data_IF_318557031026
#
_entry.id   IF_318557031026
#
_cell.length_a   1.000
_cell.length_b   1.000
_cell.length_c   1.000
_cell.angle_alpha   90.00
_cell.angle_beta   90.00
_cell.angle_gamma   90.00
#
_symmetry.space_group_name_H-M   'P 1'
#
loop_
_entity.id
_entity.type
_entity.pdbx_description
1 polymer ?
#
# COMPACT_ATOMS: atom_id res chain seq x y z
N UNK A 1 -21.72 6.04 -12.65
CA UNK A 1 -22.01 7.35 -12.49
C UNK A 1 -20.50 8.37 -13.15
N UNK A 2 -20.46 9.09 -12.76
CA UNK A 2 -19.44 10.23 -12.88
C UNK A 2 -18.33 10.05 -11.63
N UNK A 3 -17.12 10.28 -11.56
CA UNK A 3 -16.03 10.12 -10.64
C UNK A 3 -16.51 11.31 -9.73
N UNK A 4 -16.45 11.10 -8.14
CA UNK A 4 -16.65 11.53 -7.33
C UNK A 4 -15.55 12.55 -6.87
N UNK A 5 -14.44 13.56 -6.79
CA UNK A 5 -13.67 13.78 -6.23
C UNK A 5 -13.52 14.26 -4.81
N UNK A 6 -14.98 14.62 -4.22
CA UNK A 6 -15.50 14.90 -3.22
C UNK A 6 -15.36 14.23 -2.08
N UNK A 7 -15.53 12.86 -2.66
CA UNK A 7 -15.26 11.97 -2.12
C UNK A 7 -14.23 11.17 -1.17
N UNK A 8 -13.26 11.22 -2.42
CA UNK A 8 -11.88 11.33 -2.38
C UNK A 8 -11.42 12.29 -0.92
N UNK A 9 -11.43 13.76 -0.94
CA UNK A 9 -10.84 14.58 -0.50
C UNK A 9 -11.55 14.31 1.08
N UNK A 10 -12.84 13.84 1.38
CA UNK A 10 -13.47 13.32 2.45
C UNK A 10 -12.86 12.10 2.96
N UNK A 11 -12.72 11.29 2.47
CA UNK A 11 -12.18 9.83 2.74
C UNK A 11 -10.44 10.38 3.00
N UNK A 12 -9.75 11.05 2.38
CA UNK A 12 -8.81 11.52 2.96
C UNK A 12 -8.59 12.36 4.00
N UNK A 13 -9.74 13.34 4.68
CA UNK A 13 -10.04 13.54 6.24
C UNK A 13 -10.66 12.76 7.19
N UNK A 14 -10.92 11.92 6.76
CA UNK A 14 -11.37 10.72 7.96
C UNK A 14 -10.23 9.95 8.16
N UNK A 15 -9.37 9.74 6.99
CA UNK A 15 -7.81 9.25 7.52
C UNK A 15 -6.83 9.86 8.13
N UNK A 16 -6.92 11.40 7.82
CA UNK A 16 -5.92 11.69 8.59
C UNK A 16 -6.92 12.30 10.46
N UNK A 17 -8.17 12.10 10.30
CA UNK A 17 -8.86 12.18 11.93
C UNK A 17 -8.39 10.58 12.03
N UNK A 18 -8.46 9.45 11.92
CA UNK A 18 -8.69 8.42 12.23
C UNK A 18 -6.68 8.10 12.53
N UNK A 19 -6.23 8.30 12.13
CA UNK A 19 -4.27 8.43 11.81
C UNK A 19 -3.38 9.45 11.99
N UNK A 20 -3.72 10.68 12.57
CA UNK A 20 -2.95 11.80 13.04
C UNK A 20 -3.67 12.08 14.13
N UNK A 21 -2.69 13.46 14.52
CA UNK A 21 -2.69 14.62 15.18
C UNK A 21 -2.51 15.57 14.69
N UNK A 22 -1.80 16.55 15.48
CA UNK A 22 -2.43 18.23 15.85
C UNK A 22 -0.70 18.72 14.46
N UNK A 23 0.27 17.82 14.92
CA UNK A 23 1.41 17.53 14.25
C UNK A 23 1.45 17.03 12.38
N UNK A 24 0.47 16.12 12.30
CA UNK A 24 0.41 15.29 11.14
C UNK A 24 0.36 13.87 10.85
N UNK A 25 0.49 13.57 10.13
CA UNK A 25 0.08 11.97 10.01
C UNK A 25 1.13 11.39 10.64
N UNK A 26 0.53 10.04 11.28
CA UNK A 26 1.27 9.09 11.91
C UNK A 26 1.22 7.63 11.62
N UNK A 27 0.90 7.24 10.78
CA UNK A 27 1.28 6.47 9.71
C UNK A 27 2.64 5.56 9.28
N UNK A 28 3.55 5.71 10.60
CA UNK A 28 5.18 4.72 9.95
C UNK A 28 4.28 3.17 10.13
N UNK A 29 5.06 3.13 8.87
CA UNK A 29 5.20 1.52 8.34
C UNK A 29 5.29 0.89 9.44
N UNK A 30 4.88 -0.45 9.74
CA UNK A 30 5.03 -1.80 10.60
C UNK A 30 5.00 -1.03 11.81
N UNK A 31 3.71 -0.37 12.20
CA UNK A 31 2.87 0.33 13.43
C UNK A 31 1.61 -0.27 13.40
N UNK A 32 0.89 -0.42 14.95
CA UNK A 32 -0.02 -0.20 14.68
C UNK A 32 -0.97 1.08 14.43
N UNK A 33 -0.86 2.08 14.05
CA UNK A 33 -1.20 3.15 13.25
C UNK A 33 -1.53 2.79 11.86
N UNK A 34 -0.38 2.16 11.50
CA UNK A 34 -0.24 2.09 9.89
C UNK A 34 -0.97 0.61 9.19
N UNK A 35 -1.14 0.18 10.20
CA UNK A 35 -2.02 -1.08 10.14
C UNK A 35 -3.54 -0.93 10.24
N UNK A 36 -4.13 0.41 11.36
CA UNK A 36 -5.31 0.91 11.28
C UNK A 36 -6.13 1.62 10.42
N UNK A 37 -4.79 2.81 9.37
CA UNK A 37 -4.69 2.64 8.45
C UNK A 37 -5.29 2.06 6.98
N UNK A 38 -4.50 0.92 7.03
CA UNK A 38 -4.56 -0.43 6.10
C UNK A 38 -6.05 -0.76 6.18
N UNK A 39 -6.40 -1.15 7.14
CA UNK A 39 -7.33 -1.55 7.70
C UNK A 39 -8.89 -0.95 7.25
N UNK A 40 -8.80 0.08 7.65
CA UNK A 40 -9.57 1.42 7.12
C UNK A 40 -9.93 1.71 5.67
N UNK A 41 -8.96 1.41 4.97
CA UNK A 41 -8.82 1.36 3.22
C UNK A 41 -9.62 0.22 2.78
N UNK A 42 -9.27 -1.52 3.02
CA UNK A 42 -9.94 -2.48 3.22
C UNK A 42 -11.64 -2.25 3.16
N UNK A 43 -11.54 -1.76 4.52
CA UNK A 43 -12.99 -1.56 4.66
C UNK A 43 -13.62 -0.21 3.77
N UNK A 44 -13.28 0.45 2.93
CA UNK A 44 -13.72 1.73 1.70
C UNK A 44 -13.87 1.21 0.62
N UNK A 45 -13.14 -0.41 0.47
CA UNK A 45 -13.39 -1.42 -0.80
C UNK A 45 -14.49 -2.73 -0.64
N UNK A 46 -15.03 -2.86 0.46
CA UNK A 46 -15.56 -3.58 0.91
C UNK A 46 -16.89 -3.39 0.19
N UNK A 47 -17.83 -4.70 -0.42
CA UNK A 47 -18.51 -4.39 -1.29
C UNK A 47 -18.53 -4.25 -2.78
N UNK A 48 -16.97 -4.45 -2.93
CA UNK A 48 -16.96 -3.63 -4.80
C UNK A 48 -15.94 -5.62 -5.20
N UNK A 49 -16.49 -5.98 -6.70
CA UNK A 49 -15.40 -7.33 -6.83
C UNK A 49 -14.69 -7.14 -7.20
N UNK A 50 -13.94 -6.64 -5.83
CA UNK A 50 -12.45 -7.24 -6.07
C UNK A 50 -11.72 -8.20 -4.94
N UNK A 51 -10.85 -8.91 -5.77
CA UNK A 51 -9.69 -9.71 -5.12
C UNK A 51 -9.06 -8.56 -4.30
N UNK A 52 -8.59 -9.50 -2.83
CA UNK A 52 -7.67 -8.54 -2.04
C UNK A 52 -6.39 -9.68 -1.47
N UNK A 53 -5.50 -9.06 -1.39
CA UNK A 53 -4.36 -10.05 -0.95
C UNK A 53 -3.25 -9.19 -0.97
N UNK A 54 -2.46 -9.71 0.38
CA UNK A 54 -0.66 -9.11 0.81
C UNK A 54 0.22 -9.91 0.29
N UNK A 55 1.53 -9.20 -0.47
CA UNK A 55 1.83 -10.49 -1.10
C UNK A 55 3.34 -10.42 0.18
N UNK A 56 4.26 -10.85 -0.26
CA UNK A 56 5.29 -11.69 0.42
C UNK A 56 6.25 -10.78 0.90
N UNK A 57 6.08 -9.11 0.68
CA UNK A 57 6.61 -7.95 0.68
C UNK A 57 6.13 -7.17 1.74
N UNK A 58 4.05 -7.35 1.98
CA UNK A 58 3.23 -6.61 2.80
C UNK A 58 2.64 -5.56 2.02
N UNK A 59 3.10 -5.36 0.70
CA UNK A 59 2.17 -4.66 -0.11
C UNK A 59 0.36 -5.29 -0.30
N UNK A 60 -0.13 -4.80 -0.12
CA UNK A 60 -1.44 -4.60 -0.68
C UNK A 60 -2.10 -4.50 -1.88
N UNK A 61 -2.96 -5.50 -2.57
CA UNK A 61 -3.02 -5.52 -3.75
C UNK A 61 -4.56 -5.60 -3.78
N UNK A 62 -4.90 -5.13 -4.42
CA UNK A 62 -7.03 -5.11 -4.72
C UNK A 62 -6.91 -5.21 -6.47
N UNK A 63 -7.83 -6.11 -7.01
CA UNK A 63 -7.05 -6.29 -7.99
C UNK A 63 -8.96 -6.61 -8.40
N UNK A 64 -9.09 -5.87 -9.71
CA UNK A 64 -10.50 -5.62 -10.73
C UNK A 64 -10.24 -6.56 -11.52
N UNK A 65 -10.46 -7.72 -12.27
CA UNK A 65 -10.63 -8.21 -13.01
C UNK A 65 -11.16 -7.86 -14.34
N UNK A 66 -10.84 -8.21 -14.96
CA UNK A 66 -10.63 -7.28 -16.57
C UNK A 66 -10.85 -9.27 -17.90
N UNK A 67 -11.60 -8.45 -18.58
CA UNK A 67 -11.44 -9.13 -20.05
C UNK A 67 -9.99 -9.85 -20.11
N UNK A 68 -8.84 -9.59 -19.83
CA UNK A 68 -7.63 -9.49 -20.12
C UNK A 68 -6.93 -9.83 -18.64
N UNK A 69 -5.61 -10.81 -18.94
CA UNK A 69 -4.72 -10.60 -17.98
C UNK A 69 -3.87 -9.97 -17.82
N UNK A 70 -3.51 -8.38 -18.65
CA UNK A 70 -2.82 -7.87 -18.61
C UNK A 70 -3.54 -6.82 -17.67
N UNK A 71 -2.27 -6.57 -17.03
CA UNK A 71 -2.93 -5.71 -15.81
C UNK A 71 -2.56 -4.24 -15.77
N UNK A 72 -3.27 -3.26 -15.68
CA UNK A 72 -2.67 -1.82 -15.46
C UNK A 72 -2.67 -1.56 -13.92
N UNK A 73 -2.06 -0.92 -13.19
CA UNK A 73 -1.15 -1.02 -12.11
C UNK A 73 -1.93 0.70 -11.70
N UNK A 74 -2.42 0.83 -10.84
CA UNK A 74 -2.53 2.57 -10.49
C UNK A 74 -2.14 1.91 -8.53
N UNK A 75 -2.11 3.14 -7.96
CA UNK A 75 -1.89 3.10 -6.56
C UNK A 75 -0.07 4.06 -5.94
N UNK A 76 -0.02 3.90 -4.86
CA UNK A 76 0.53 4.84 -3.94
C UNK A 76 1.11 4.32 -3.00
N UNK A 77 1.10 5.08 -1.70
CA UNK A 77 1.46 3.89 -0.18
C UNK A 77 0.74 4.91 0.55
N UNK A 78 0.12 4.15 2.03
CA UNK A 78 -0.20 4.14 3.16
C UNK A 78 0.70 4.69 4.47
N UNK A 79 1.39 4.43 4.17
CA UNK A 79 2.48 5.09 5.20
C UNK A 79 3.00 6.11 5.35
N UNK A 80 3.39 6.96 6.06
CA UNK A 80 3.99 8.50 6.12
C UNK A 80 5.19 8.14 7.32
N UNK A 81 6.39 9.11 6.75
CA UNK A 81 7.15 9.82 8.17
C UNK A 81 6.05 10.29 9.33
N UNK A 82 6.92 10.23 10.30
CA UNK A 82 6.65 11.06 12.03
C UNK A 82 6.35 12.62 11.23
N UNK A 83 5.15 12.88 11.67
CA UNK A 83 4.37 14.63 11.25
C UNK A 83 4.23 14.75 10.15
N UNK A 84 4.26 13.63 9.21
CA UNK A 84 4.29 13.72 8.05
C UNK A 84 3.28 14.46 7.18
N UNK A 85 2.86 14.87 5.97
CA UNK A 85 2.25 14.91 4.74
C UNK A 85 0.88 14.36 5.27
N UNK A 86 -0.77 14.75 5.52
CA UNK A 86 -1.68 14.07 5.22
C UNK A 86 -1.96 13.57 3.98
N UNK A 87 -1.57 13.77 2.98
CA UNK A 87 -1.77 13.75 1.17
C UNK A 87 -0.73 12.76 0.86
N UNK A 88 0.33 12.71 1.14
CA UNK A 88 1.23 12.03 0.50
C UNK A 88 1.29 10.55 0.70
N UNK A 89 1.19 9.97 -0.81
CA UNK A 89 0.82 8.55 -0.64
C UNK A 89 -0.53 8.33 -1.03
N UNK A 90 -1.04 8.46 0.20
CA UNK A 90 -2.68 8.25 0.35
C UNK A 90 -3.72 9.45 -0.76
N UNK A 91 -3.39 10.09 -1.14
CA UNK A 91 -3.88 11.09 -2.39
C UNK A 91 -4.21 9.82 -3.31
N UNK A 92 -3.00 9.53 -3.80
CA UNK A 92 -2.53 8.76 -4.52
C UNK A 92 -3.59 7.48 -4.94
N UNK A 93 -3.03 6.79 -3.63
CA UNK A 93 -4.52 5.42 -3.40
C UNK A 93 -5.81 5.71 -3.31
N UNK A 94 -6.41 6.70 -2.79
CA UNK A 94 -7.11 7.18 -2.65
C UNK A 94 -8.20 7.68 -3.92
N UNK A 95 -7.50 8.28 -4.68
CA UNK A 95 -7.86 8.43 -5.79
C UNK A 95 -7.75 7.33 -7.01
N UNK A 96 -7.05 6.60 -6.73
CA UNK A 96 -7.39 4.63 -7.41
C UNK A 96 -8.37 3.70 -6.74
N UNK A 97 -8.73 4.33 -5.77
CA UNK A 97 -10.13 3.57 -5.07
C UNK A 97 -11.26 4.32 -6.03
N UNK A 98 -11.50 5.41 -6.09
CA UNK A 98 -12.75 6.14 -6.55
C UNK A 98 -12.34 5.93 -7.98
N UNK A 99 -11.57 5.58 -8.84
CA UNK A 99 -11.25 5.03 -10.41
C UNK A 99 -12.00 4.03 -10.22
N UNK A 100 -11.25 2.60 -9.14
CA UNK A 100 -11.92 1.24 -9.21
C UNK A 100 -13.60 1.55 -8.98
N UNK A 101 -14.04 2.22 -8.06
CA UNK A 101 -15.24 2.32 -7.87
C UNK A 101 -16.23 2.75 -9.33
N UNK A 102 -15.62 3.69 -10.17
CA UNK A 102 -15.84 4.05 -11.37
C UNK A 102 -16.02 2.89 -12.05
N UNK A 103 -15.52 2.43 -12.23
CA UNK A 103 -14.60 1.12 -13.31
C UNK A 103 -15.88 -0.17 -13.30
N UNK A 104 -16.09 -0.19 -11.97
CA UNK A 104 -16.43 -1.60 -11.25
C UNK A 104 -18.20 -1.51 -12.13
N UNK A 105 -18.76 -0.13 -11.73
CA UNK A 105 -20.18 0.29 -11.62
C UNK A 105 -19.84 -0.03 -13.51
N UNK A 106 -19.15 0.64 -14.58
CA UNK A 106 -19.24 -0.01 -15.74
C UNK A 106 -19.77 -1.32 -16.07
N UNK A 107 -18.91 -2.72 -14.80
CA UNK A 107 -19.13 -4.10 -15.91
C UNK A 107 -17.70 -4.19 -15.69
N UNK A 108 -17.35 -5.20 -16.32
CA UNK A 108 -15.81 -5.91 -16.64
C UNK A 108 -15.28 -5.32 -17.54
N UNK A 109 -14.09 -4.50 -17.02
CA UNK A 109 -13.13 -4.17 -17.63
C UNK A 109 -12.61 -4.93 -18.97
N UNK A 110 -12.10 -3.86 -19.69
CA UNK A 110 -11.37 -4.30 -21.04
C UNK A 110 -9.97 -4.81 -20.65
N UNK A 111 -9.34 -4.43 -19.65
CA UNK A 111 -7.90 -5.25 -18.92
C UNK A 111 -8.54 -4.95 -17.63
N UNK A 112 -7.50 -5.97 -16.69
CA UNK A 112 -7.35 -5.90 -15.31
C UNK A 112 -6.75 -4.84 -14.95
N UNK A 113 -7.52 -4.33 -13.70
CA UNK A 113 -6.93 -3.08 -13.05
C UNK A 113 -6.51 -3.46 -11.46
N UNK A 114 -5.48 -3.20 -11.15
CA UNK A 114 -4.87 -3.53 -10.09
C UNK A 114 -4.27 -2.50 -8.76
N UNK A 115 -4.87 -1.75 -7.54
CA UNK A 115 -4.57 -0.80 -6.86
C UNK A 115 -3.94 -1.37 -6.25
N UNK A 116 -2.67 -1.16 -5.87
CA UNK A 116 -1.63 -1.67 -4.88
C UNK A 116 -1.56 -0.17 -3.87
N UNK A 117 -1.13 -0.78 -2.33
CA UNK A 117 -0.28 0.05 -1.41
C UNK A 117 0.71 -0.51 -1.15
N UNK A 118 1.41 0.23 -1.67
CA UNK A 118 3.56 -0.36 -1.63
C UNK A 118 3.89 0.12 -0.11
N UNK A 119 4.31 -1.46 0.52
CA UNK A 119 4.63 -1.33 1.85
C UNK A 119 5.87 -0.14 2.40
N UNK A 120 6.15 0.36 3.52
CA UNK A 120 7.08 0.92 4.16
C UNK A 120 8.02 1.46 2.87
N UNK A 121 7.64 2.68 1.97
CA UNK A 121 7.57 3.69 0.76
C UNK A 121 8.56 4.47 1.43
N UNK A 122 8.05 5.63 2.92
CA UNK A 122 9.41 5.98 3.28
C UNK A 122 9.98 5.95 4.06
N UNK A 123 10.29 4.33 4.28
CA UNK A 123 11.57 3.90 5.21
C UNK A 123 11.58 4.71 6.91
N UNK A 124 10.75 5.40 7.35
CA UNK A 124 10.73 6.03 8.03
C UNK A 124 11.20 5.61 9.12
N UNK A 125 11.01 4.59 9.38
CA UNK A 125 11.23 3.67 10.96
C UNK A 125 12.90 3.30 10.91
N UNK A 126 12.84 2.40 9.76
CA UNK A 126 14.41 1.53 9.79
C UNK A 126 15.28 2.35 8.47
N UNK A 127 14.95 3.37 8.35
CA UNK A 127 16.01 4.33 7.19
C UNK A 127 16.46 4.05 6.23
N UNK A 128 15.26 3.10 5.49
CA UNK A 128 15.76 2.53 4.10
C UNK A 128 14.00 2.72 3.25
N UNK A 129 13.69 3.48 2.72
CA UNK A 129 12.04 3.77 1.67
C UNK A 129 12.30 2.53 0.65
N UNK A 130 11.37 2.69 -0.27
CA UNK A 130 10.74 1.72 -1.38
C UNK A 130 10.95 0.05 -0.75
N UNK A 131 10.52 -0.47 0.09
CA UNK A 131 10.80 -1.74 0.95
C UNK A 131 9.56 -2.41 0.24
N UNK A 132 9.11 -2.71 0.07
CA UNK A 132 7.58 -3.27 -0.65
C UNK A 132 7.97 -3.06 -2.33
N UNK A 133 8.09 -1.76 -2.76
CA UNK A 133 8.41 -1.60 -4.51
C UNK A 133 9.24 -2.08 -5.10
N UNK A 134 10.65 -2.03 -4.24
CA UNK A 134 11.95 -2.24 -4.29
C UNK A 134 12.26 -4.41 -4.48
N UNK A 135 11.33 -4.54 -3.52
CA UNK A 135 11.26 -5.92 -3.66
C UNK A 135 10.34 -6.68 -5.02
N UNK A 136 9.23 -6.16 -5.15
CA UNK A 136 8.52 -6.45 -6.32
C UNK A 136 9.63 -6.15 -7.58
N UNK A 137 10.01 -5.45 -7.46
CA UNK A 137 10.82 -4.41 -8.68
C UNK A 137 12.41 -5.45 -9.04
N UNK A 138 12.57 -6.10 -8.08
CA UNK A 138 13.87 -6.83 -7.98
C UNK A 138 15.16 -6.31 -7.52
N UNK A 139 15.07 -4.81 -6.85
CA UNK A 139 15.86 -4.04 -6.77
C UNK A 139 16.10 -3.88 -5.33
N UNK A 140 15.42 -4.67 -4.54
CA UNK A 140 15.51 -4.35 -3.22
C UNK A 140 17.09 -5.01 -3.05
N UNK A 141 17.37 -3.97 -1.93
CA UNK A 141 18.75 -4.22 -1.36
C UNK A 141 19.38 -5.25 -0.78
N UNK A 142 20.54 -5.88 -0.59
CA UNK A 142 20.84 -6.88 0.32
C UNK A 142 20.61 -7.24 1.00
N UNK A 143 19.87 -8.85 1.77
CA UNK A 143 18.68 -8.80 3.09
C UNK A 143 20.13 -8.83 3.90
N UNK A 144 21.08 -9.07 3.94
CA UNK A 144 22.28 -9.23 5.26
C UNK A 144 21.99 -7.62 5.38
N UNK A 145 22.30 -6.84 4.92
CA UNK A 145 22.32 -5.23 5.17
C UNK A 145 20.88 -5.02 5.56
N UNK A 146 19.41 -5.39 5.33
CA UNK A 146 18.61 -5.28 5.78
C UNK A 146 18.46 -6.05 7.41
N UNK A 147 18.89 -7.11 7.38
CA UNK A 147 18.96 -7.62 9.05
C UNK A 147 19.31 -6.90 10.01
N UNK A 148 20.37 -6.04 9.47
CA UNK A 148 21.19 -5.58 10.25
C UNK A 148 20.77 -4.19 10.77
N UNK A 149 19.46 -3.74 10.16
CA UNK A 149 18.92 -2.63 10.57
C UNK A 149 18.00 -2.39 11.81
N UNK A 150 17.63 -1.52 12.80
CA UNK A 150 17.00 -1.46 13.72
C UNK A 150 16.18 -0.13 14.15
N UNK A 151 15.27 0.12 14.48
CA UNK A 151 14.95 1.34 14.70
C UNK A 151 15.03 1.90 16.23
N UNK A 152 14.45 3.19 16.83
CA UNK A 152 15.60 4.15 17.66
C UNK A 152 15.04 3.44 19.28
N UNK A 153 14.03 2.51 19.13
CA UNK A 153 14.08 1.90 20.05
C UNK A 153 14.73 0.11 20.28
N UNK A 154 15.50 0.23 19.36
CA UNK A 154 16.56 -1.43 19.10
C UNK A 154 15.38 -2.45 18.18
N UNK A 155 14.52 -2.50 18.03
CA UNK A 155 13.39 -3.46 17.41
C UNK A 155 14.10 -3.77 16.04
N UNK A 156 14.80 -4.58 15.67
CA UNK A 156 15.06 -5.24 14.28
C UNK A 156 14.16 -5.21 13.22
N UNK A 157 14.41 -5.25 12.15
CA UNK A 157 13.35 -4.80 10.84
C UNK A 157 13.15 -6.04 10.90
N UNK A 158 13.78 -7.40 10.44
CA UNK A 158 13.15 -8.44 10.55
C UNK A 158 12.19 -9.16 11.93
N UNK A 159 12.13 -9.14 13.11
CA UNK A 159 10.81 -8.69 14.04
C UNK A 159 10.30 -8.27 13.78
N UNK A 160 10.32 -6.39 13.62
CA UNK A 160 8.85 -5.90 12.86
C UNK A 160 8.11 -6.45 11.90
N UNK A 161 8.51 -6.83 10.67
CA UNK A 161 8.45 -7.43 9.49
C UNK A 161 7.58 -9.11 10.08
N UNK A 162 7.68 -9.41 10.87
CA UNK A 162 7.48 -10.65 11.08
C UNK A 162 5.68 -10.61 12.37
N UNK A 163 6.03 -9.73 12.83
CA UNK A 163 4.57 -9.06 13.43
C UNK A 163 3.75 -8.43 13.23
N UNK A 164 4.03 -8.42 11.58
CA UNK A 164 3.03 -8.33 10.37
C UNK A 164 2.73 -9.30 9.43
N UNK A 165 3.55 -10.58 9.85
CA UNK A 165 3.09 -11.37 8.91
C UNK A 165 4.01 -11.71 7.76
N UNK A 166 5.16 -10.47 7.49
CA UNK A 166 6.69 -10.91 6.44
C UNK A 166 7.44 -11.28 7.09
N UNK A 167 7.79 -12.46 6.01
CA UNK A 167 9.54 -12.98 6.08
C UNK A 167 10.16 -11.93 5.05
N UNK A 168 11.62 -11.52 5.47
CA UNK A 168 12.35 -10.75 4.97
C UNK A 168 12.80 -11.65 3.86
N UNK A 169 12.94 -13.16 4.13
CA UNK A 169 13.74 -14.16 3.12
C UNK A 169 12.54 -14.10 1.81
N UNK A 170 11.39 -14.17 1.91
CA UNK A 170 10.64 -14.78 1.24
C UNK A 170 10.03 -13.22 0.55
N UNK A 171 10.70 -12.22 0.74
CA UNK A 171 9.85 -10.55 0.34
C UNK A 171 10.18 -10.46 -1.22
N UNK A 172 11.33 -10.85 -1.75
CA UNK A 172 11.31 -10.51 -2.82
C UNK A 172 10.47 -11.66 -4.11
N UNK A 173 9.89 -12.97 -3.56
CA UNK A 173 8.94 -14.09 -4.55
C UNK A 173 7.90 -12.62 -4.52
N UNK A 174 7.72 -11.85 -4.03
CA UNK A 174 6.53 -10.66 -4.42
C UNK A 174 6.44 -9.92 -6.02
N UNK A 175 8.07 -10.08 -6.44
CA UNK A 175 8.00 -9.74 -7.71
C UNK A 175 6.71 -10.81 -8.97
N UNK A 176 6.48 -11.59 -8.84
CA UNK A 176 5.19 -12.38 -9.16
C UNK A 176 4.02 -11.47 -9.38
N UNK A 177 4.00 -10.47 -8.70
CA UNK A 177 3.10 -9.73 -8.81
C UNK A 177 2.88 -8.54 -10.36
N UNK A 178 4.54 -8.10 -10.52
CA UNK A 178 4.50 -7.47 -11.56
C UNK A 178 4.58 -8.45 -13.13
N UNK A 179 4.43 -9.82 -12.86
CA UNK A 179 4.42 -10.66 -14.27
C UNK A 179 3.14 -10.05 -15.48
N UNK A 180 2.15 -9.75 -14.87
CA UNK A 180 0.56 -9.65 -15.51
C UNK A 180 0.91 -8.05 -15.52
N UNK A 181 1.93 -7.03 -15.50
CA UNK A 181 1.65 -5.85 -15.91
C UNK A 181 1.68 -5.37 -17.29
N UNK A 182 1.15 -4.27 -17.65
CA UNK A 182 1.12 -3.98 -19.09
C UNK A 182 1.96 -2.75 -18.68
N UNK A 183 3.51 -3.00 -20.01
CA UNK A 183 4.19 -2.47 -20.45
C UNK A 183 3.60 -0.70 -21.03
#
# INVERSE_FOLDING_TARGET
MPLAPSRTVEELRELRELTGNEDGAQRVAWTETWEQGRAWLRGKLDGLPLEHEVDEAGNQWFTLRGASERALLIGGHMDSVPNGGWLDGCLNVLAGVEVLRRIAEDGEPPVTVRLVDWADEEGARFGRSLFGSSACSGTMDDQDELRQRSDADGIALPDALREHGVDLDGAKESGRQLESAAA
#
